data_IF_466164923258
#
_entry.id   IF_466164923258
#
_cell.length_a   1.000
_cell.length_b   1.000
_cell.length_c   1.000
_cell.angle_alpha   90.00
_cell.angle_beta   90.00
_cell.angle_gamma   90.00
#
_symmetry.space_group_name_H-M   'P 1'
#
loop_
_entity.id
_entity.type
_entity.pdbx_description
1 polymer ?
#
# COMPACT_ATOMS: atom_id res chain seq x y z
N UNK A 1 -40.15 2.01 21.77
CA UNK A 1 -40.23 2.80 20.37
C UNK A 1 -38.99 1.60 19.79
N UNK A 2 -38.20 0.84 18.54
CA UNK A 2 -37.86 0.42 18.40
C UNK A 2 -35.99 0.40 18.85
N UNK A 3 -35.94 1.95 18.86
CA UNK A 3 -34.69 2.67 19.24
C UNK A 3 -33.96 1.85 20.48
N UNK A 4 -35.33 2.16 21.51
CA UNK A 4 -35.30 2.26 23.18
C UNK A 4 -35.08 0.66 23.42
N UNK A 5 -35.52 -0.17 22.46
CA UNK A 5 -35.18 -1.79 22.71
C UNK A 5 -34.24 -2.44 22.01
N UNK A 6 -33.17 -1.59 21.11
CA UNK A 6 -31.77 -2.20 20.40
C UNK A 6 -31.01 -1.41 21.23
N UNK A 7 -31.40 -0.35 22.24
CA UNK A 7 -30.72 0.48 23.04
C UNK A 7 -28.90 -0.43 23.87
N UNK A 8 -30.18 -1.46 24.18
CA UNK A 8 -29.41 -2.22 25.69
C UNK A 8 -29.09 -3.42 25.24
N UNK A 9 -29.42 -3.92 23.58
CA UNK A 9 -28.63 -5.09 23.03
C UNK A 9 -27.11 -4.95 22.41
N UNK A 10 -26.38 -6.03 21.55
CA UNK A 10 -25.68 -6.16 20.67
C UNK A 10 -26.19 -5.86 19.75
N UNK A 11 -25.63 -5.53 18.22
CA UNK A 11 -26.04 -5.75 16.81
C UNK A 11 -26.34 -7.13 16.79
N UNK A 12 -25.58 -8.38 16.72
CA UNK A 12 -25.64 -9.71 16.29
C UNK A 12 -27.01 -10.34 17.61
N UNK A 13 -26.94 -9.85 18.38
CA UNK A 13 -28.63 -10.09 19.27
C UNK A 13 -29.86 -9.66 18.75
N UNK A 14 -29.94 -8.35 18.25
CA UNK A 14 -30.82 -7.90 17.63
C UNK A 14 -31.12 -8.08 16.26
N UNK A 15 -30.01 -9.01 15.83
CA UNK A 15 -30.06 -9.91 14.37
C UNK A 15 -30.91 -11.25 14.36
N UNK A 16 -30.51 -12.29 15.83
CA UNK A 16 -30.66 -13.03 16.05
C UNK A 16 -32.40 -13.08 15.98
N UNK A 17 -32.80 -11.87 17.10
CA UNK A 17 -34.05 -11.59 17.40
C UNK A 17 -34.96 -11.81 16.59
N UNK A 18 -34.49 -10.89 15.57
CA UNK A 18 -35.55 -10.55 14.15
C UNK A 18 -35.25 -11.48 12.89
N UNK A 19 -34.26 -12.11 12.77
CA UNK A 19 -34.21 -13.60 12.16
C UNK A 19 -35.34 -14.60 13.05
N UNK A 20 -34.94 -14.71 14.09
CA UNK A 20 -36.29 -15.78 14.87
C UNK A 20 -37.40 -15.34 14.53
N UNK A 21 -37.94 -14.47 14.25
CA UNK A 21 -39.36 -14.17 13.76
C UNK A 21 -39.16 -13.43 12.49
N UNK A 22 -39.05 -14.53 11.74
CA UNK A 22 -38.65 -14.16 10.42
C UNK A 22 -38.25 -12.86 9.48
N UNK A 23 -38.16 -11.86 10.46
CA UNK A 23 -38.00 -10.09 9.54
C UNK A 23 -36.27 -10.60 9.56
N UNK A 24 -35.56 -9.81 8.00
CA UNK A 24 -34.81 -9.87 7.12
C UNK A 24 -33.74 -9.27 8.16
N UNK A 25 -33.09 -9.46 8.94
CA UNK A 25 -32.07 -8.35 9.24
C UNK A 25 -30.29 -8.66 9.01
N UNK A 26 -29.62 -7.71 9.39
CA UNK A 26 -28.03 -8.22 9.26
C UNK A 26 -27.45 -7.17 10.02
N UNK A 27 -26.34 -7.44 10.80
CA UNK A 27 -26.12 -6.42 12.01
C UNK A 27 -24.47 -5.62 10.83
N UNK A 28 -24.48 -4.29 11.48
CA UNK A 28 -23.06 -3.16 10.64
C UNK A 28 -21.79 -4.42 10.94
N UNK A 29 -21.40 -4.85 9.81
CA UNK A 29 -19.49 -5.24 11.01
C UNK A 29 -19.25 -4.44 10.46
N UNK A 30 -17.83 -3.99 11.61
CA UNK A 30 -16.76 -3.12 11.92
C UNK A 30 -15.90 -4.44 10.99
N UNK A 31 -14.96 -3.61 10.45
CA UNK A 31 -13.64 -4.35 9.72
C UNK A 31 -13.06 -5.19 10.32
N UNK A 32 -12.54 -4.47 11.66
CA UNK A 32 -11.97 -5.14 12.80
C UNK A 32 -12.50 -6.55 12.78
N UNK A 33 -13.81 -6.43 12.78
CA UNK A 33 -14.63 -8.16 13.20
C UNK A 33 -14.90 -8.80 12.01
N UNK A 34 -14.00 -8.52 11.04
CA UNK A 34 -14.29 -9.44 9.79
C UNK A 34 -13.30 -10.66 9.87
N UNK A 35 -11.87 -10.71 10.23
CA UNK A 35 -11.56 -11.62 10.66
C UNK A 35 -12.01 -12.47 11.50
N UNK A 36 -12.48 -12.46 12.40
CA UNK A 36 -13.21 -13.27 12.90
C UNK A 36 -14.66 -13.73 13.17
N UNK A 37 -15.30 -13.14 12.20
CA UNK A 37 -16.65 -13.34 11.18
C UNK A 37 -16.41 -15.09 10.99
N UNK A 38 -17.70 -15.87 11.77
CA UNK A 38 -17.84 -16.99 11.18
C UNK A 38 -18.30 -17.21 9.64
N UNK A 39 -19.09 -16.26 9.21
CA UNK A 39 -19.10 -16.47 7.76
C UNK A 39 -18.10 -16.34 6.77
N UNK A 40 -17.11 -15.17 7.18
CA UNK A 40 -15.83 -15.15 6.27
C UNK A 40 -14.91 -16.60 6.34
N UNK A 41 -14.78 -16.85 8.02
CA UNK A 41 -13.68 -17.96 8.54
C UNK A 41 -14.50 -19.00 7.74
N UNK A 42 -16.09 -19.64 7.36
CA UNK A 42 -16.14 -21.04 6.84
C UNK A 42 -15.89 -20.75 5.34
N UNK A 43 -15.41 -19.62 4.71
CA UNK A 43 -15.56 -19.56 3.26
C UNK A 43 -14.22 -18.97 3.20
N UNK A 44 -13.31 -19.12 4.13
CA UNK A 44 -11.71 -18.57 3.97
C UNK A 44 -11.46 -17.90 2.78
N UNK A 45 -12.67 -16.55 3.01
CA UNK A 45 -12.31 -15.27 2.64
C UNK A 45 -11.46 -14.29 2.39
N UNK A 46 -11.10 -14.25 3.56
CA UNK A 46 -9.49 -13.41 3.85
C UNK A 46 -7.74 -14.34 3.90
N UNK A 47 -7.17 -14.15 3.01
CA UNK A 47 -5.75 -15.00 3.30
C UNK A 47 -4.71 -14.22 3.69
N UNK A 48 -3.61 -14.29 4.09
CA UNK A 48 -2.65 -13.75 3.95
C UNK A 48 -1.53 -13.81 3.36
N UNK A 49 -1.12 -12.60 2.70
CA UNK A 49 -0.61 -12.49 1.78
C UNK A 49 0.82 -11.54 2.26
N UNK A 50 2.14 -12.13 1.99
CA UNK A 50 3.33 -11.48 2.33
C UNK A 50 3.84 -10.91 0.86
N UNK A 51 3.82 -9.35 1.05
CA UNK A 51 3.84 -8.67 0.24
C UNK A 51 5.26 -7.80 0.38
N UNK A 52 6.56 -7.83 -0.25
CA UNK A 52 7.92 -7.16 -0.24
C UNK A 52 8.10 -5.76 0.24
N UNK A 53 7.01 -5.03 -0.18
CA UNK A 53 6.95 -3.96 0.29
C UNK A 53 6.67 -3.47 1.43
N UNK A 54 5.25 -4.44 1.82
CA UNK A 54 5.26 -4.34 3.52
C UNK A 54 5.61 -4.83 4.48
N UNK A 55 5.77 -4.22 5.86
CA UNK A 55 6.48 -4.67 6.64
C UNK A 55 5.95 -5.59 7.25
N UNK A 56 4.42 -6.19 7.15
CA UNK A 56 3.90 -6.71 8.01
C UNK A 56 2.95 -8.05 6.94
N UNK A 57 2.60 -9.02 7.10
CA UNK A 57 2.18 -9.95 6.54
C UNK A 57 0.24 -8.99 6.57
N UNK A 58 -0.03 -9.27 5.43
CA UNK A 58 -1.76 -8.43 4.76
C UNK A 58 -2.68 -9.51 4.46
N UNK A 59 -3.99 -8.92 5.31
CA UNK A 59 -4.89 -9.75 5.04
C UNK A 59 -5.40 -9.42 4.08
N UNK A 60 -6.21 -9.79 3.15
CA UNK A 60 -6.42 -9.64 1.31
C UNK A 60 -7.35 -10.77 1.20
N UNK A 61 -7.98 -10.29 0.56
CA UNK A 61 -9.40 -11.13 0.08
C UNK A 61 -8.89 -11.95 -0.49
N UNK A 62 -9.43 -13.05 -0.72
CA UNK A 62 -8.92 -14.29 -1.38
C UNK A 62 -9.98 -14.49 -2.90
N UNK A 63 -11.25 -14.08 -2.75
CA UNK A 63 -12.06 -14.38 -3.97
C UNK A 63 -13.50 -14.02 -3.24
N UNK A 64 -14.06 -13.72 -4.45
CA UNK A 64 -15.54 -13.18 -3.82
C UNK A 64 -16.90 -14.70 -4.03
N UNK A 65 -16.39 -15.70 -4.91
CA UNK A 65 -17.11 -17.02 -5.34
C UNK A 65 -16.56 -18.25 -4.32
N UNK A 66 -17.22 -18.65 -4.28
CA UNK A 66 -16.81 -20.30 -3.33
C UNK A 66 -16.13 -21.14 -3.75
N UNK A 67 -15.92 -22.36 -3.21
CA UNK A 67 -14.61 -23.11 -4.10
C UNK A 67 -15.63 -23.90 -5.10
N UNK A 68 -14.77 -24.23 -6.35
CA UNK A 68 -15.48 -25.36 -7.45
C UNK A 68 -14.47 -26.25 -7.08
N UNK A 69 -14.96 -27.60 -7.95
CA UNK A 69 -14.36 -28.43 -7.97
C UNK A 69 -13.59 -28.33 -9.62
N UNK A 70 -14.21 -27.75 -10.35
CA UNK A 70 -13.07 -27.18 -11.86
C UNK A 70 -12.29 -26.12 -11.85
N UNK A 71 -12.62 -25.38 -11.16
CA UNK A 71 -11.50 -24.24 -11.02
C UNK A 71 -10.44 -24.10 -9.62
N UNK A 72 -9.32 -24.37 -10.11
CA UNK A 72 -8.22 -24.38 -8.83
C UNK A 72 -8.47 -22.78 -7.81
N UNK A 73 -7.55 -23.18 -7.23
CA UNK A 73 -7.63 -21.74 -5.99
C UNK A 73 -6.45 -20.83 -6.31
N UNK A 74 -6.79 -19.50 -6.52
CA UNK A 74 -6.00 -18.45 -7.45
C UNK A 74 -4.53 -18.93 -6.23
N UNK A 75 -3.39 -18.76 -7.02
CA UNK A 75 -2.04 -18.71 -6.81
C UNK A 75 -1.85 -17.07 -6.32
N UNK A 76 -1.59 -17.16 -4.62
CA UNK A 76 -1.54 -15.36 -4.56
C UNK A 76 0.16 -15.83 -4.58
N UNK A 77 0.54 -14.44 -5.31
CA UNK A 77 1.96 -13.73 -5.01
C UNK A 77 2.07 -12.82 -5.05
N UNK A 78 3.22 -11.88 -4.78
CA UNK A 78 3.37 -10.58 -4.09
C UNK A 78 2.91 -10.34 -5.47
N UNK A 79 2.07 -8.63 -5.24
CA UNK A 79 2.77 -7.86 -6.49
C UNK A 79 3.63 -7.60 -6.68
N UNK A 80 3.51 -7.39 -8.21
CA UNK A 80 5.23 -7.08 -8.49
C UNK A 80 5.87 -5.47 -8.40
N UNK A 81 6.84 -5.23 -7.75
CA UNK A 81 7.58 -3.80 -7.77
C UNK A 81 7.53 -3.01 -8.95
N UNK A 82 7.66 -1.88 -8.82
CA UNK A 82 7.74 -0.64 -9.77
C UNK A 82 9.20 -1.19 -10.41
N UNK A 83 8.86 -1.48 -11.95
CA UNK A 83 9.22 -1.52 -13.24
C UNK A 83 10.33 -2.81 -12.91
N UNK A 84 9.67 -3.72 -11.81
CA UNK A 84 10.31 -5.21 -11.85
C UNK A 84 10.53 -6.33 -13.43
N UNK A 85 9.57 -6.44 -14.10
CA UNK A 85 9.70 -6.67 -14.82
C UNK A 85 10.10 -5.60 -16.02
N UNK A 86 10.47 -4.83 -16.64
CA UNK A 86 10.14 -3.89 -17.44
C UNK A 86 11.47 -4.68 -18.68
N UNK A 87 13.15 -4.74 -18.27
CA UNK A 87 13.60 -5.31 -18.77
C UNK A 87 13.52 -6.89 -19.21
N UNK A 88 13.10 -7.92 -18.64
CA UNK A 88 11.95 -8.72 -19.12
C UNK A 88 11.41 -8.84 -20.23
N UNK A 89 9.94 -7.92 -20.18
CA UNK A 89 9.08 -7.51 -21.45
C UNK A 89 9.77 -7.02 -22.25
N UNK A 90 10.97 -5.86 -22.44
CA UNK A 90 11.12 -5.32 -23.72
C UNK A 90 12.00 -6.57 -24.56
N UNK A 91 12.74 -7.61 -23.87
CA UNK A 91 13.35 -8.53 -24.34
C UNK A 91 12.37 -9.06 -25.16
N UNK A 92 11.61 -10.18 -23.87
CA UNK A 92 11.05 -11.33 -24.32
C UNK A 92 9.99 -11.10 -25.45
N UNK A 93 9.15 -9.90 -24.87
CA UNK A 93 7.93 -9.20 -25.99
C UNK A 93 8.15 -8.63 -26.58
N UNK A 94 8.79 -7.41 -26.89
CA UNK A 94 9.19 -6.55 -27.39
C UNK A 94 10.54 -6.84 -28.10
N UNK A 95 10.82 -7.73 -28.12
CA UNK A 95 12.25 -8.02 -28.94
C UNK A 95 13.05 -7.10 -29.11
N UNK A 96 13.57 -6.08 -28.22
CA UNK A 96 14.81 -5.20 -28.65
C UNK A 96 15.66 -5.66 -28.05
N UNK A 97 16.70 -5.54 -28.28
CA UNK A 97 18.42 -6.08 -28.33
C UNK A 97 18.60 -5.54 -26.45
N UNK A 98 19.52 -6.17 -26.11
CA UNK A 98 19.99 -5.57 -24.97
C UNK A 98 20.53 -4.14 -24.80
N UNK A 99 21.08 -3.83 -26.11
CA UNK A 99 21.49 -2.18 -26.31
C UNK A 99 20.30 -1.37 -26.48
N UNK A 100 19.45 -1.49 -27.40
CA UNK A 100 18.36 -1.10 -27.59
C UNK A 100 17.60 -0.27 -26.16
N UNK A 101 17.57 -1.81 -25.54
CA UNK A 101 16.55 -1.41 -23.87
C UNK A 101 17.74 -0.59 -22.85
N UNK A 102 19.14 -1.01 -23.09
CA UNK A 102 20.02 0.15 -21.94
C UNK A 102 20.25 1.17 -22.79
N UNK A 103 19.97 1.82 -23.83
CA UNK A 103 19.74 3.04 -24.51
C UNK A 103 18.21 4.11 -23.96
N UNK A 104 17.03 3.22 -23.80
CA UNK A 104 15.62 3.22 -23.86
C UNK A 104 15.92 3.66 -22.18
N UNK A 105 16.67 3.18 -21.40
CA UNK A 105 16.77 3.01 -19.66
C UNK A 105 17.89 4.44 -19.57
N UNK A 106 18.59 4.80 -20.60
CA UNK A 106 19.70 5.61 -20.16
C UNK A 106 19.03 6.98 -20.28
N UNK A 107 17.77 7.20 -21.58
CA UNK A 107 16.82 8.15 -22.05
C UNK A 107 16.12 8.73 -21.44
N UNK A 108 15.42 7.18 -20.21
CA UNK A 108 14.56 7.59 -19.34
C UNK A 108 13.29 7.08 -19.66
N UNK A 109 13.13 6.36 -21.04
CA UNK A 109 12.00 6.19 -21.52
C UNK A 109 11.85 4.67 -21.32
N UNK A 110 12.09 3.76 -20.24
CA UNK A 110 12.28 2.71 -19.77
C UNK A 110 12.54 2.90 -18.20
N UNK A 111 11.90 2.36 -17.16
CA UNK A 111 12.65 2.43 -15.79
C UNK A 111 13.00 1.12 -15.64
N UNK A 112 13.85 0.84 -14.72
CA UNK A 112 13.97 -0.54 -14.25
C UNK A 112 13.91 -0.35 -12.42
N UNK A 113 13.49 -1.66 -11.92
CA UNK A 113 13.65 -2.02 -10.81
C UNK A 113 14.46 -1.30 -9.89
N UNK A 114 14.60 -0.21 -8.65
CA UNK A 114 15.45 0.51 -7.91
C UNK A 114 15.58 -0.90 -6.85
N UNK A 115 17.15 -0.95 -6.87
CA UNK A 115 17.71 -1.69 -5.34
C UNK A 115 16.94 -0.80 -4.20
N UNK A 116 16.59 -1.96 -3.48
CA UNK A 116 16.42 -1.12 -1.96
C UNK A 116 17.49 -0.24 -1.23
N UNK A 117 17.35 0.71 -1.51
CA UNK A 117 19.02 1.33 -0.40
C UNK A 117 18.62 1.58 1.09
N UNK A 118 19.69 0.72 1.52
CA UNK A 118 19.21 0.68 3.24
C UNK A 118 18.83 1.90 3.90
N UNK A 119 18.06 1.70 4.98
CA UNK A 119 17.27 2.84 5.80
C UNK A 119 18.30 3.90 6.26
N UNK A 120 19.36 2.95 6.28
CA UNK A 120 20.74 3.62 7.32
C UNK A 120 21.25 4.71 6.24
N UNK A 121 21.45 3.92 4.81
CA UNK A 121 22.09 4.84 3.51
C UNK A 121 21.29 6.02 3.13
N UNK A 122 19.95 5.66 3.70
CA UNK A 122 18.61 7.05 3.31
C UNK A 122 18.82 8.11 4.30
N UNK A 123 19.13 7.43 5.45
CA UNK A 123 19.19 8.79 6.45
C UNK A 123 19.93 9.50 6.89
N UNK A 124 21.72 8.68 5.95
CA UNK A 124 22.58 9.39 5.63
C UNK A 124 22.43 10.63 4.86
N UNK A 125 21.62 10.29 3.51
CA UNK A 125 21.33 10.96 2.56
C UNK A 125 20.51 12.51 2.65
N UNK A 126 19.57 11.85 3.48
CA UNK A 126 18.70 12.96 3.93
C UNK A 126 19.60 13.66 5.00
N UNK A 127 20.21 13.38 5.63
CA UNK A 127 20.87 14.43 6.71
C UNK A 127 21.94 14.79 6.25
N UNK A 128 22.83 14.75 5.59
CA UNK A 128 23.90 15.78 4.45
C UNK A 128 22.99 16.38 3.94
N UNK A 129 21.65 16.34 3.11
CA UNK A 129 21.35 16.88 2.08
C UNK A 129 20.61 18.37 3.02
N UNK A 130 19.69 17.96 4.61
CA UNK A 130 19.42 18.89 5.13
C UNK A 130 20.51 19.98 5.42
N UNK A 131 21.72 19.31 6.00
CA UNK A 131 23.10 20.26 6.53
C UNK A 131 23.17 21.19 5.75
N UNK A 132 23.46 20.40 4.41
CA UNK A 132 23.75 21.76 2.97
C UNK A 132 22.64 22.61 2.41
N UNK A 133 21.49 22.31 2.52
CA UNK A 133 20.46 23.26 2.49
C UNK A 133 20.41 24.28 3.73
N UNK A 134 20.59 23.73 4.90
CA UNK A 134 20.69 24.57 5.93
C UNK A 134 21.92 26.05 5.78
N UNK A 135 22.92 25.30 5.31
CA UNK A 135 24.37 26.50 4.91
C UNK A 135 23.74 27.14 3.87
N UNK A 136 23.31 26.85 3.00
CA UNK A 136 22.86 27.49 1.50
C UNK A 136 21.68 28.49 2.24
N UNK A 137 20.89 27.91 2.93
CA UNK A 137 19.76 29.19 3.49
C UNK A 137 20.60 30.15 4.54
N UNK A 138 21.34 30.06 5.41
CA UNK A 138 21.93 30.58 6.14
C UNK A 138 23.34 31.36 5.26
N UNK A 139 23.95 31.39 4.59
CA UNK A 139 24.68 31.92 3.57
C UNK A 139 23.95 32.93 2.99
N UNK A 140 22.66 32.97 2.46
CA UNK A 140 21.66 33.75 1.76
C UNK A 140 21.47 34.67 2.92
N UNK A 141 20.86 34.17 3.99
CA UNK A 141 19.95 35.23 4.99
C UNK A 141 21.11 35.89 5.65
N UNK A 142 22.71 35.81 5.68
CA UNK A 142 23.61 36.14 5.85
C UNK A 142 23.88 37.51 4.79
N UNK A 143 24.25 37.15 3.61
CA UNK A 143 24.29 37.81 2.67
C UNK A 143 23.23 38.91 2.30
N UNK A 144 21.70 38.73 2.77
CA UNK A 144 20.67 39.57 2.81
C UNK A 144 20.74 40.83 3.56
N UNK A 145 21.30 40.21 5.07
CA UNK A 145 21.55 41.11 6.35
C UNK A 145 22.83 42.14 6.03
N UNK A 146 23.90 41.59 5.06
CA UNK A 146 24.98 42.37 5.23
C UNK A 146 24.84 43.63 3.67
N UNK A 147 24.07 43.25 2.71
CA UNK A 147 23.40 43.89 1.76
C UNK A 147 22.47 45.66 2.45
N UNK A 148 21.78 44.90 3.46
CA UNK A 148 20.77 46.26 3.90
C UNK A 148 21.67 47.29 4.96
N UNK A 149 23.03 46.58 5.38
CA UNK A 149 23.60 47.73 6.06
C UNK A 149 24.63 48.60 5.40
N UNK A 150 24.61 48.68 3.98
CA UNK A 150 25.62 49.33 2.98
C UNK A 150 24.95 50.53 2.35
N UNK A 151 23.47 50.70 2.78
CA UNK A 151 22.70 51.86 1.90
C UNK A 151 22.80 52.68 3.00
N UNK A 152 23.16 53.15 4.77
CA UNK A 152 22.93 54.03 4.90
C UNK A 152 24.17 54.93 5.24
N UNK A 153 24.58 55.57 4.20
CA UNK A 153 25.74 57.00 3.71
C UNK A 153 24.95 57.91 2.91
#
# INVERSE_FOLDING_TARGET
>A
MVAEWTNFQTPAQVTAVCQQQGVPAGNMLRLSEFLDNPHYNARKFFRTLNQPTASRPLETENGPVGFTSSIPEPEINPAPVLAQHTREIAKNTLKLSDQDIDELIANGDLEIQQKKVSPLKQKLKTNTFNAVMQLVLKYHALKSSMSSSNTST
#
